data_IF_684080102075
#
_entry.id   IF_684080102075
#
_cell.length_a   1.000
_cell.length_b   1.000
_cell.length_c   1.000
_cell.angle_alpha   90.00
_cell.angle_beta   90.00
_cell.angle_gamma   90.00
#
_symmetry.space_group_name_H-M   'P 1'
#
loop_
_entity.id
_entity.type
_entity.pdbx_description
1 polymer ?
#
# COMPACT_ATOMS: atom_id res chain seq x y z
N UNK A 1 -20.71 -10.81 -12.40
CA UNK A 1 -19.69 -9.83 -12.34
C UNK A 1 -19.78 -8.53 -13.31
N UNK A 2 -19.82 -7.29 -13.33
CA UNK A 2 -19.43 -6.29 -14.10
C UNK A 2 -18.08 -6.30 -14.16
N UNK A 3 -18.17 -5.56 -15.26
CA UNK A 3 -16.84 -5.64 -16.46
C UNK A 3 -16.39 -3.93 -16.07
N UNK A 4 -15.35 -3.43 -16.03
CA UNK A 4 -14.45 -2.28 -15.90
C UNK A 4 -13.44 -1.99 -16.38
N UNK A 5 -13.16 -0.93 -17.03
CA UNK A 5 -12.10 -0.25 -17.34
C UNK A 5 -11.36 0.50 -16.87
N UNK A 6 -10.10 0.35 -16.80
CA UNK A 6 -9.45 1.50 -15.75
C UNK A 6 -7.86 1.82 -16.58
N UNK A 7 -7.02 2.99 -16.57
CA UNK A 7 -6.18 3.38 -16.91
C UNK A 7 -4.96 1.96 -16.37
N UNK A 8 -4.16 1.37 -17.12
CA UNK A 8 -2.72 1.09 -17.24
C UNK A 8 -1.90 1.71 -16.39
N UNK A 9 -1.28 1.38 -15.00
CA UNK A 9 -0.08 2.01 -14.46
C UNK A 9 1.05 1.19 -15.11
N UNK A 10 1.95 1.90 -15.42
CA UNK A 10 3.05 1.53 -15.88
C UNK A 10 4.31 1.44 -14.75
N UNK A 11 5.14 0.90 -14.03
CA UNK A 11 6.41 0.80 -13.82
C UNK A 11 6.39 1.69 -12.05
N UNK A 12 5.04 1.70 -11.74
CA UNK A 12 4.80 1.88 -10.32
C UNK A 12 5.45 1.31 -8.71
N UNK A 13 5.63 1.70 -7.96
CA UNK A 13 5.89 0.99 -7.01
C UNK A 13 4.16 0.48 -6.43
N UNK A 14 4.78 -1.06 -5.27
CA UNK A 14 2.96 -1.36 -4.78
C UNK A 14 3.09 -1.16 -3.37
N UNK A 15 2.91 0.00 -2.42
CA UNK A 15 3.16 0.22 -1.30
C UNK A 15 1.92 -0.12 -0.87
N UNK A 16 1.72 -0.65 0.49
CA UNK A 16 0.24 -0.33 1.55
C UNK A 16 0.80 -0.20 2.91
N UNK A 17 -0.72 0.69 3.40
CA UNK A 17 -0.58 1.13 4.89
C UNK A 17 -1.17 0.09 5.86
N UNK A 18 -0.63 -0.53 6.97
CA UNK A 18 -1.40 -1.69 8.24
C UNK A 18 -2.18 -0.70 8.52
N UNK A 19 -3.67 -1.02 8.54
CA UNK A 19 -4.56 -0.77 8.90
C UNK A 19 -5.34 -1.14 10.41
N UNK A 20 -5.44 -1.09 11.77
CA UNK A 20 -6.03 -1.52 12.32
C UNK A 20 -7.35 -1.19 13.21
N UNK A 21 -8.47 -1.37 13.04
CA UNK A 21 -9.69 -0.77 13.60
C UNK A 21 -10.00 -1.33 14.71
N UNK A 22 -11.22 -0.71 15.58
CA UNK A 22 -11.96 -1.69 16.28
C UNK A 22 -13.28 -1.41 16.41
N UNK A 23 -14.23 -1.81 17.01
CA UNK A 23 -15.77 -1.55 16.47
C UNK A 23 -16.63 -0.09 17.35
N UNK A 24 -15.56 0.71 17.87
CA UNK A 24 -15.77 2.12 18.56
C UNK A 24 -16.02 2.92 17.82
N UNK A 25 -15.43 2.76 16.34
CA UNK A 25 -15.20 3.82 15.30
C UNK A 25 -13.55 4.34 15.41
N UNK A 26 -12.41 3.58 16.24
CA UNK A 26 -11.22 3.93 16.10
C UNK A 26 -10.83 3.52 15.38
N UNK A 27 -10.21 3.85 14.28
CA UNK A 27 -8.88 3.34 13.09
C UNK A 27 -7.63 4.28 12.93
N UNK A 28 -6.74 3.30 13.11
CA UNK A 28 -5.00 3.47 13.15
C UNK A 28 -4.02 2.93 12.23
N UNK A 29 -3.14 3.73 11.43
CA UNK A 29 -2.06 3.38 11.01
C UNK A 29 -1.17 2.70 11.69
N UNK A 30 -0.74 1.61 11.10
CA UNK A 30 0.76 1.08 12.07
C UNK A 30 2.14 1.41 11.19
N UNK A 31 1.87 0.99 10.08
CA UNK A 31 3.17 1.77 9.28
C UNK A 31 2.47 1.25 7.96
N UNK A 32 3.46 1.17 6.97
CA UNK A 32 3.91 0.88 5.85
C UNK A 32 4.77 0.07 4.95
N UNK A 33 4.52 -0.97 3.67
CA UNK A 33 5.16 -1.57 3.53
C UNK A 33 5.79 -1.69 1.92
N UNK A 34 6.72 -1.75 1.58
CA UNK A 34 6.69 -2.14 0.25
C UNK A 34 7.21 -3.06 -0.26
N UNK A 35 5.77 -3.63 -1.40
CA UNK A 35 5.93 -5.12 -1.50
C UNK A 35 5.93 -4.81 -3.35
N UNK A 36 6.83 -3.89 -3.98
CA UNK A 36 6.84 -3.75 -5.39
C UNK A 36 7.79 -5.11 -6.03
N UNK A 37 8.28 -5.93 -5.64
CA UNK A 37 9.25 -6.89 -5.86
C UNK A 37 7.74 -8.35 -6.10
N UNK A 38 7.69 -8.11 -6.72
CA UNK A 38 6.77 -9.42 -7.83
C UNK A 38 7.04 -9.84 -9.02
N UNK A 39 6.51 -11.40 -8.92
CA UNK A 39 6.59 -11.65 -10.18
C UNK A 39 5.64 -12.76 -10.85
N UNK A 40 4.91 -11.89 -12.13
CA UNK A 40 3.75 -11.96 -12.50
C UNK A 40 2.57 -12.12 -11.62
N UNK A 41 2.41 -11.38 -11.06
CA UNK A 41 1.27 -10.58 -9.88
C UNK A 41 1.06 -11.20 -8.28
N UNK A 42 2.99 -11.84 -7.98
CA UNK A 42 2.92 -12.70 -7.17
C UNK A 42 3.75 -11.72 -6.45
N UNK A 43 3.63 -11.32 -4.94
CA UNK A 43 4.21 -10.80 -4.14
C UNK A 43 5.53 -12.02 -3.85
N UNK A 44 6.95 -11.54 -3.40
CA UNK A 44 7.78 -12.35 -3.75
C UNK A 44 8.79 -11.80 -2.85
N UNK A 45 8.81 -10.48 -2.51
CA UNK A 45 9.73 -10.05 -1.32
C UNK A 45 8.76 -8.49 -0.56
N UNK A 46 8.79 -8.84 0.16
CA UNK A 46 7.41 -7.50 1.45
C UNK A 46 8.84 -7.12 2.34
N UNK A 47 8.87 -5.80 2.64
CA UNK A 47 10.30 -4.65 3.54
C UNK A 47 8.87 -3.62 3.92
N UNK A 48 9.30 -3.89 5.43
CA UNK A 48 8.49 -2.88 5.96
C UNK A 48 9.88 -2.12 7.24
N UNK A 49 9.72 -0.76 7.12
CA UNK A 49 8.87 0.63 6.72
C UNK A 49 8.78 0.59 5.40
N UNK A 50 7.82 1.02 4.32
CA UNK A 50 7.92 1.35 3.06
C UNK A 50 8.90 3.01 3.06
N UNK A 51 10.06 2.50 2.65
CA UNK A 51 11.36 3.48 3.19
C UNK A 51 11.78 4.49 1.87
N UNK A 52 11.02 4.01 0.78
CA UNK A 52 11.50 4.60 -0.75
C UNK A 52 10.02 6.33 -1.45
N UNK A 53 9.57 6.57 0.00
CA UNK A 53 8.73 7.16 -0.29
C UNK A 53 8.96 8.41 0.57
N UNK A 54 8.77 9.58 0.01
CA UNK A 54 8.69 10.94 0.94
C UNK A 54 8.00 10.88 2.30
N UNK A 55 8.35 11.48 3.12
CA UNK A 55 7.99 11.17 4.37
C UNK A 55 6.58 12.09 4.25
N UNK A 56 6.47 13.19 3.87
CA UNK A 56 5.18 13.79 3.61
C UNK A 56 4.00 13.59 2.45
N UNK A 57 4.40 12.08 2.05
CA UNK A 57 3.50 11.94 0.96
C UNK A 57 3.19 10.81 1.97
N UNK A 58 4.31 9.85 2.79
CA UNK A 58 3.81 8.38 3.58
C UNK A 58 2.84 9.01 4.17
N UNK A 59 3.34 10.39 5.30
CA UNK A 59 1.91 10.62 6.02
C UNK A 59 0.66 11.25 5.30
N UNK A 60 0.62 11.49 3.95
CA UNK A 60 -0.78 11.29 3.19
C UNK A 60 -1.44 10.30 3.35
N UNK A 61 -0.32 9.32 3.10
CA UNK A 61 -0.89 7.82 2.81
C UNK A 61 -1.95 6.98 4.54
N UNK A 62 -0.87 7.78 5.42
CA UNK A 62 -1.62 7.45 6.54
C UNK A 62 -2.35 7.81 7.57
N UNK A 63 -3.21 8.91 6.62
CA UNK A 63 -3.88 9.80 7.06
C UNK A 63 -5.30 8.68 6.08
#
# INVERSE_FOLDING_TARGET
>A
SPIFIMQLAEHARHLEVQILADQYGNAISLFGRDCSIQRRHQKIIEEAPATIVSTTTFEQMER
#
